data_IF_351726820682
#
_entry.id   IF_351726820682
#
_cell.length_a   1.000
_cell.length_b   1.000
_cell.length_c   1.000
_cell.angle_alpha   90.00
_cell.angle_beta   90.00
_cell.angle_gamma   90.00
#
_symmetry.space_group_name_H-M   'P 1'
#
loop_
_entity.id
_entity.type
_entity.pdbx_description
1 polymer ?
#
# COMPACT_ATOMS: atom_id res chain seq x y z
N UNK A 1 14.71 -38.23 -18.76
CA UNK A 1 15.48 -37.67 -19.86
C UNK A 1 15.41 -35.84 -19.44
N UNK A 2 16.67 -35.62 -19.17
CA UNK A 2 16.75 -34.30 -18.30
C UNK A 2 16.35 -33.19 -19.96
N UNK A 3 15.74 -32.74 -19.62
CA UNK A 3 15.22 -31.73 -21.09
C UNK A 3 16.22 -30.62 -20.41
N UNK A 4 17.37 -30.78 -20.80
CA UNK A 4 18.37 -29.86 -21.28
C UNK A 4 17.74 -28.36 -22.35
N UNK A 5 17.43 -27.28 -21.17
CA UNK A 5 16.72 -26.08 -21.45
C UNK A 5 17.83 -25.13 -21.66
N UNK A 6 17.91 -23.69 -22.61
CA UNK A 6 19.12 -23.30 -23.10
C UNK A 6 19.20 -22.34 -21.43
N UNK A 7 20.00 -21.59 -20.87
CA UNK A 7 20.10 -20.30 -20.07
C UNK A 7 18.86 -19.55 -19.76
N UNK A 8 18.70 -19.08 -21.12
CA UNK A 8 17.66 -18.24 -21.66
C UNK A 8 15.87 -18.67 -21.03
N UNK A 9 16.02 -19.88 -21.64
CA UNK A 9 14.80 -20.18 -21.09
C UNK A 9 14.19 -21.07 -19.76
N UNK A 10 15.76 -21.03 -18.98
CA UNK A 10 15.49 -21.09 -17.54
C UNK A 10 15.26 -20.03 -16.82
N UNK A 11 16.08 -18.86 -17.31
CA UNK A 11 15.13 -17.72 -16.42
C UNK A 11 13.93 -16.99 -17.38
N UNK A 12 13.62 -17.42 -18.12
CA UNK A 12 12.42 -17.09 -18.48
C UNK A 12 11.28 -17.81 -17.81
N UNK A 13 11.45 -19.20 -17.49
CA UNK A 13 10.18 -20.30 -16.68
C UNK A 13 10.54 -19.66 -15.46
N UNK A 14 11.79 -19.18 -14.37
CA UNK A 14 11.61 -18.74 -13.19
C UNK A 14 11.39 -16.91 -13.43
N UNK A 15 11.20 -16.32 -14.60
CA UNK A 15 10.09 -14.85 -14.32
C UNK A 15 9.04 -15.15 -14.84
N UNK A 16 8.21 -16.30 -15.41
CA UNK A 16 7.23 -16.42 -15.56
C UNK A 16 7.06 -17.05 -14.02
N UNK A 17 7.27 -18.11 -13.20
CA UNK A 17 6.85 -18.00 -12.37
C UNK A 17 6.37 -17.32 -11.22
N UNK A 18 7.45 -16.24 -10.72
CA UNK A 18 7.46 -14.97 -10.41
C UNK A 18 6.72 -13.75 -10.54
N UNK A 19 6.11 -13.99 -11.75
CA UNK A 19 5.06 -13.45 -12.31
C UNK A 19 3.37 -13.64 -12.01
N UNK A 20 3.77 -14.90 -12.27
CA UNK A 20 2.16 -15.64 -11.84
C UNK A 20 1.81 -15.21 -10.30
N UNK A 21 3.26 -15.88 -9.31
CA UNK A 21 3.09 -15.20 -7.74
C UNK A 21 2.81 -13.85 -7.28
N UNK A 22 3.27 -12.79 -8.34
CA UNK A 22 3.40 -11.38 -7.55
C UNK A 22 1.93 -11.04 -8.20
N UNK A 23 1.57 -11.74 -9.33
CA UNK A 23 -0.04 -11.60 -10.06
C UNK A 23 -0.81 -12.02 -8.98
N UNK A 24 -1.29 -13.19 -8.36
CA UNK A 24 -1.55 -14.15 -7.12
C UNK A 24 -1.48 -13.34 -5.99
N UNK A 25 -0.50 -12.70 -5.50
CA UNK A 25 0.17 -12.46 -4.10
C UNK A 25 0.27 -10.62 -4.48
N UNK A 26 -0.55 -10.18 -4.11
CA UNK A 26 -0.21 -8.23 -4.00
C UNK A 26 1.03 -8.01 -2.78
N UNK A 27 1.30 -8.85 -2.17
CA UNK A 27 2.14 -8.53 -0.93
C UNK A 27 3.51 -8.72 -0.86
N UNK A 28 3.74 -10.29 -2.22
CA UNK A 28 4.86 -10.61 -3.04
C UNK A 28 5.24 -9.92 -3.89
N UNK A 29 4.41 -8.82 -4.28
CA UNK A 29 5.18 -8.35 -6.02
C UNK A 29 5.77 -6.73 -5.24
N UNK A 30 4.64 -6.61 -3.97
CA UNK A 30 5.66 -4.91 -2.94
C UNK A 30 6.81 -5.43 -2.93
N UNK A 31 7.06 -6.49 -2.31
CA UNK A 31 8.12 -6.65 -1.52
C UNK A 31 9.14 -6.83 -2.54
N UNK A 32 9.02 -7.72 -3.72
CA UNK A 32 10.01 -7.94 -4.92
C UNK A 32 10.18 -6.39 -5.59
N UNK A 33 9.38 -5.25 -5.59
CA UNK A 33 9.71 -4.19 -5.81
C UNK A 33 10.07 -3.17 -5.16
N UNK A 34 9.94 -3.24 -3.86
CA UNK A 34 10.83 -2.57 -2.98
C UNK A 34 12.61 -2.98 -2.85
N UNK A 35 12.58 -4.28 -2.88
CA UNK A 35 14.29 -4.81 -3.33
C UNK A 35 14.36 -4.62 -4.70
N UNK A 36 13.76 -3.73 -5.37
CA UNK A 36 14.19 -3.48 -6.94
C UNK A 36 14.21 -1.67 -6.62
N UNK A 37 14.06 -1.49 -5.38
CA UNK A 37 14.29 0.17 -5.68
C UNK A 37 13.07 0.70 -6.69
N UNK A 38 12.40 -0.04 -6.96
CA UNK A 38 11.03 0.13 -8.18
C UNK A 38 10.27 1.06 -7.28
N UNK A 39 9.68 2.25 -7.50
CA UNK A 39 8.12 2.86 -6.66
C UNK A 39 6.94 2.39 -7.50
N UNK A 40 6.40 1.35 -7.01
CA UNK A 40 5.33 1.48 -8.13
C UNK A 40 3.69 1.88 -7.31
N UNK A 41 3.02 2.57 -8.06
CA UNK A 41 1.46 2.92 -7.66
C UNK A 41 0.61 1.93 -8.13
N UNK A 42 0.35 0.54 -7.03
CA UNK A 42 -0.86 -0.39 -7.27
C UNK A 42 -2.10 0.61 -6.85
N UNK A 43 -2.84 0.66 -8.03
CA UNK A 43 -4.29 0.64 -8.55
C UNK A 43 -5.31 -0.34 -8.02
N UNK A 44 -6.70 0.45 -8.03
CA UNK A 44 -7.94 -0.69 -7.85
C UNK A 44 -7.67 -1.16 -6.24
N UNK A 45 -8.56 -2.43 -6.44
CA UNK A 45 -8.91 -3.57 -5.11
C UNK A 45 -7.69 -3.92 -4.50
N UNK A 46 -6.81 -4.18 -5.56
CA UNK A 46 -5.43 -4.68 -4.96
C UNK A 46 -4.40 -3.60 -3.85
N UNK A 47 -4.29 -2.31 -4.39
CA UNK A 47 -4.37 -1.70 -3.91
C UNK A 47 -4.73 -1.92 -2.16
N UNK A 48 -5.52 -1.98 -2.16
CA UNK A 48 -6.48 -2.00 -0.41
C UNK A 48 -5.20 -3.35 0.03
N UNK A 49 -4.92 -4.46 -0.55
CA UNK A 49 -4.20 -5.14 0.01
C UNK A 49 -2.53 -5.12 0.38
N UNK A 50 -2.44 -3.54 -0.39
CA UNK A 50 -0.53 -3.53 -0.30
C UNK A 50 -0.46 -2.01 0.21
N UNK A 51 -1.47 -1.04 0.38
CA UNK A 51 -1.29 0.01 0.54
C UNK A 51 -1.24 0.29 2.40
N UNK A 52 0.25 0.27 2.91
CA UNK A 52 1.19 0.53 3.49
C UNK A 52 0.20 2.40 4.16
N UNK A 53 -0.47 2.47 5.05
CA UNK A 53 -0.33 4.26 4.85
C UNK A 53 0.55 4.45 5.47
N UNK A 54 1.68 4.46 6.41
CA UNK A 54 2.90 4.57 6.64
C UNK A 54 3.89 4.08 6.40
N UNK A 55 3.85 3.40 5.53
CA UNK A 55 5.47 3.69 4.24
C UNK A 55 5.11 4.59 3.17
N UNK A 56 3.78 5.16 2.73
CA UNK A 56 3.63 5.59 1.77
C UNK A 56 3.37 6.87 2.33
N UNK A 57 3.33 7.81 3.98
CA UNK A 57 3.40 8.73 4.44
C UNK A 57 5.02 8.97 4.63
N UNK A 58 5.61 7.88 4.31
CA UNK A 58 7.55 8.16 5.24
C UNK A 58 8.08 8.53 3.67
N UNK A 59 7.54 8.39 2.58
CA UNK A 59 8.27 8.63 1.04
C UNK A 59 7.52 9.87 0.19
N UNK A 60 5.88 10.11 0.94
CA UNK A 60 5.25 11.04 -0.18
C UNK A 60 5.24 12.14 0.67
N UNK A 61 4.88 13.42 0.19
CA UNK A 61 3.99 14.63 0.79
C UNK A 61 2.70 14.32 1.02
N UNK A 62 1.96 15.13 1.44
CA UNK A 62 0.57 15.19 1.42
C UNK A 62 -0.47 14.69 0.06
N UNK A 63 0.18 15.53 -0.89
CA UNK A 63 -0.76 15.70 -2.18
C UNK A 63 -0.46 14.03 -2.90
N UNK A 64 0.66 13.73 -3.06
CA UNK A 64 1.10 12.54 -3.37
C UNK A 64 0.45 11.23 -2.61
N UNK A 65 0.55 11.58 -1.29
CA UNK A 65 -0.64 10.52 -0.48
C UNK A 65 -2.10 10.46 -1.04
N UNK A 66 -2.71 11.65 -1.11
CA UNK A 66 -4.09 12.04 -1.02
C UNK A 66 -4.54 11.64 -2.31
N UNK A 67 -3.84 11.46 -3.29
CA UNK A 67 -3.70 11.19 -4.68
C UNK A 67 -3.85 9.49 -4.40
N UNK A 68 -2.94 8.75 -3.84
CA UNK A 68 -2.77 7.49 -3.61
C UNK A 68 -4.06 6.90 -2.74
N UNK A 69 -5.05 7.59 -2.36
CA UNK A 69 -6.13 7.00 -1.55
C UNK A 69 -7.55 7.69 -1.78
N UNK A 70 -7.20 9.13 -2.00
CA UNK A 70 -8.49 9.62 -2.68
C UNK A 70 -9.95 8.82 -3.40
N UNK A 71 -9.52 8.15 -3.92
CA UNK A 71 -9.90 6.99 -5.12
C UNK A 71 -10.62 5.80 -4.27
N UNK A 72 -10.44 5.70 -2.90
CA UNK A 72 -10.86 4.24 -2.11
C UNK A 72 -12.43 4.73 -1.50
N UNK A 73 -13.47 3.63 -1.87
CA UNK A 73 -14.05 3.78 -0.69
C UNK A 73 -13.85 4.20 0.91
N UNK A 74 -15.07 4.94 1.44
CA UNK A 74 -15.21 4.76 2.84
C UNK A 74 -15.06 3.97 3.07
N UNK A 75 -15.13 2.55 3.19
CA UNK A 75 -15.23 1.66 3.79
C UNK A 75 -13.83 0.61 4.19
N UNK A 76 -13.16 0.76 2.69
CA UNK A 76 -11.93 0.63 2.65
C UNK A 76 -10.85 1.42 3.27
N UNK A 77 -11.12 3.27 3.49
CA UNK A 77 -10.35 3.79 4.26
C UNK A 77 -10.41 3.64 5.88
N UNK A 78 -11.87 3.42 6.17
CA UNK A 78 -12.00 3.14 7.61
C UNK A 78 -11.00 1.49 7.82
N UNK A 79 -11.78 1.05 6.86
CA UNK A 79 -10.63 -0.29 7.24
C UNK A 79 -9.14 -0.53 7.52
N UNK A 80 -8.34 0.52 6.88
CA UNK A 80 -6.91 0.71 6.62
C UNK A 80 -6.66 1.41 7.80
N UNK A 81 -7.49 2.71 8.30
CA UNK A 81 -7.66 3.26 9.35
C UNK A 81 -7.04 2.39 10.70
N UNK A 82 -8.34 1.48 10.53
CA UNK A 82 -7.97 0.80 12.08
C UNK A 82 -7.36 -0.57 11.58
N UNK A 83 -6.78 -1.28 10.55
CA UNK A 83 -6.06 -2.51 10.51
C UNK A 83 -4.48 -1.61 10.91
N UNK A 84 -4.05 -0.10 10.80
CA UNK A 84 -2.98 -0.24 10.97
C UNK A 84 -2.66 0.59 12.25
N UNK A 85 -4.10 1.03 13.08
CA UNK A 85 -4.26 1.67 14.14
C UNK A 85 -3.88 3.25 13.96
N UNK A 86 -4.28 4.11 12.90
CA UNK A 86 -4.12 5.01 12.31
C UNK A 86 -4.79 6.00 13.83
N UNK A 87 -6.06 5.78 14.19
CA UNK A 87 -6.94 6.59 14.78
C UNK A 87 -7.99 5.80 15.48
N UNK A 88 -8.70 6.07 16.41
CA UNK A 88 -10.01 5.86 17.11
C UNK A 88 -11.04 5.86 16.43
N UNK A 89 -12.21 4.52 16.90
CA UNK A 89 -13.35 4.76 16.29
C UNK A 89 -14.11 6.13 16.60
N UNK A 90 -13.87 6.78 17.21
CA UNK A 90 -14.56 8.37 17.92
C UNK A 90 -14.12 8.94 16.84
N UNK A 91 -12.59 9.24 16.50
CA UNK A 91 -11.76 10.08 15.63
C UNK A 91 -13.10 9.64 14.46
N UNK A 92 -13.16 8.06 13.79
CA UNK A 92 -13.70 8.11 12.49
C UNK A 92 -14.92 8.50 12.36
N UNK A 93 -15.75 8.42 13.27
CA UNK A 93 -16.88 9.03 13.27
C UNK A 93 -17.02 10.39 13.51
N UNK A 94 -15.99 10.76 13.87
CA UNK A 94 -15.72 12.72 14.35
C UNK A 94 -15.53 13.41 12.73
N UNK A 95 -15.38 12.55 11.89
CA UNK A 95 -15.10 12.84 10.45
C UNK A 95 -15.85 13.79 10.21
N UNK A 96 -16.52 15.38 9.65
CA UNK A 96 -17.07 15.70 9.15
C UNK A 96 -17.04 16.52 7.73
N UNK A 97 -15.91 16.17 7.09
CA UNK A 97 -15.59 17.02 6.08
C UNK A 97 -16.40 16.30 4.93
N UNK A 98 -16.99 16.84 4.06
CA UNK A 98 -17.89 16.22 2.69
C UNK A 98 -16.74 17.05 1.41
N UNK A 99 -16.76 15.80 0.81
CA UNK A 99 -16.90 14.63 0.61
C UNK A 99 -15.92 13.86 1.71
N UNK A 100 -16.48 13.18 2.63
CA UNK A 100 -16.43 12.05 3.85
C UNK A 100 -15.08 11.21 3.52
N UNK A 101 -15.06 10.78 2.61
CA UNK A 101 -13.72 10.30 1.75
C UNK A 101 -12.32 11.46 1.75
N UNK A 102 -12.56 12.47 1.77
CA UNK A 102 -11.40 13.67 1.87
C UNK A 102 -10.59 13.62 3.31
N UNK A 103 -11.97 13.81 4.47
CA UNK A 103 -11.72 14.09 5.54
C UNK A 103 -11.37 12.19 6.57
N UNK A 104 -11.27 11.31 5.78
CA UNK A 104 -11.01 10.38 6.54
C UNK A 104 -9.35 10.08 5.58
N UNK A 105 -8.89 10.75 4.23
CA UNK A 105 -7.89 10.11 4.09
C UNK A 105 -6.92 11.21 4.95
N UNK A 106 -7.40 12.92 5.26
CA UNK A 106 -6.91 13.39 6.33
C UNK A 106 -6.19 12.92 7.97
N UNK A 107 -7.25 12.10 8.64
CA UNK A 107 -7.07 11.20 9.37
C UNK A 107 -5.88 10.12 9.23
N UNK A 108 -6.20 9.70 8.07
CA UNK A 108 -5.05 8.61 7.29
C UNK A 108 -3.54 9.05 7.78
N UNK A 109 -3.60 10.05 7.05
CA UNK A 109 -2.34 10.61 6.76
C UNK A 109 -1.85 11.51 8.27
N UNK A 110 -2.74 11.89 9.34
CA UNK A 110 -2.52 12.24 10.38
C UNK A 110 -1.65 11.33 11.56
N UNK A 111 -2.66 10.10 11.15
CA UNK A 111 -2.23 8.93 12.10
C UNK A 111 -0.94 8.37 11.57
N UNK A 112 -0.93 8.14 10.17
CA UNK A 112 0.53 7.77 9.67
C UNK A 112 1.89 8.82 10.40
N UNK A 113 1.59 10.01 10.26
CA UNK A 113 2.71 10.86 10.34
C UNK A 113 3.19 10.63 11.63
N UNK A 114 2.12 10.84 12.46
CA UNK A 114 2.13 10.55 14.13
C UNK A 114 2.95 8.94 13.70
N UNK A 115 2.59 8.09 13.72
CA UNK A 115 3.28 6.69 13.62
C UNK A 115 5.22 6.63 13.52
N UNK A 116 4.71 7.56 12.57
CA UNK A 116 6.34 7.61 11.78
C UNK A 116 7.55 8.07 12.61
N UNK A 117 6.79 9.42 13.44
CA UNK A 117 7.68 10.43 14.45
C UNK A 117 7.41 9.92 15.99
N UNK A 118 6.40 8.43 16.47
CA UNK A 118 6.59 7.94 17.52
C UNK A 118 8.03 6.72 17.41
N UNK A 119 8.77 6.46 15.94
CA UNK A 119 9.07 5.55 15.74
C UNK A 119 10.89 6.05 15.58
N UNK A 120 10.86 7.25 15.32
CA UNK A 120 12.16 8.12 15.53
C UNK A 120 12.67 8.85 16.82
N UNK A 121 11.60 8.59 17.64
CA UNK A 121 11.84 9.35 19.05
C UNK A 121 12.08 7.67 20.14
N UNK A 122 12.27 6.50 19.24
CA UNK A 122 12.37 5.22 20.00
C UNK A 122 13.87 5.01 19.35
#
# INVERSE_FOLDING_TARGET
MSKSVSPGEALERIFEVIREEAAANPTFARRLLDAADITVVFSGPDAVKVADPIFIAARADYASFRESFIGFTEKDLKSLIKGFALATDEQIKGVKTKPKQGGLVDLMWEGAKRKLDERRVR
#
